data_IF_917148611195
#
_entry.id   IF_917148611195
#
_cell.length_a   1.000
_cell.length_b   1.000
_cell.length_c   1.000
_cell.angle_alpha   90.00
_cell.angle_beta   90.00
_cell.angle_gamma   90.00
#
_symmetry.space_group_name_H-M   'P 1'
#
loop_
_entity.id
_entity.type
_entity.pdbx_description
1 polymer ?
#
# COMPACT_ATOMS: atom_id res chain seq x y z
N UNK A 1 -13.66 1.38 -3.06
CA UNK A 1 -12.37 2.57 -4.22
C UNK A 1 -11.54 1.55 -4.49
N UNK A 2 -10.83 1.96 -6.19
CA UNK A 2 -10.17 1.50 -6.40
C UNK A 2 -8.30 2.22 -6.77
N UNK A 3 -7.61 1.38 -6.05
CA UNK A 3 -6.34 2.07 -6.34
C UNK A 3 -5.23 1.08 -7.45
N UNK A 4 -3.70 1.97 -7.13
CA UNK A 4 -3.13 1.44 -8.72
C UNK A 4 -1.98 0.96 -7.83
N UNK A 5 -1.24 -0.55 -8.26
CA UNK A 5 -0.30 -0.43 -7.21
C UNK A 5 0.85 -1.21 -7.89
N UNK A 6 2.05 -1.02 -8.11
CA UNK A 6 2.95 -2.26 -8.71
C UNK A 6 3.21 -3.36 -8.01
N UNK A 7 3.33 -4.25 -8.89
CA UNK A 7 3.73 -5.42 -8.30
C UNK A 7 4.85 -5.80 -7.80
N UNK A 8 5.07 -6.32 -5.88
CA UNK A 8 6.03 -6.50 -5.84
C UNK A 8 6.89 -8.07 -6.53
N UNK A 9 8.35 -7.53 -6.63
CA UNK A 9 8.99 -8.59 -7.20
C UNK A 9 9.18 -9.73 -6.95
N UNK A 10 8.61 -10.21 -5.62
CA UNK A 10 8.48 -11.65 -4.53
C UNK A 10 6.66 -12.59 -5.14
N UNK A 11 6.13 -11.58 -6.08
CA UNK A 11 4.88 -11.69 -6.07
C UNK A 11 5.38 -12.89 -7.53
N UNK A 12 3.94 -13.92 -7.84
CA UNK A 12 4.29 -14.61 -9.14
C UNK A 12 3.19 -14.09 -9.59
N UNK A 13 3.48 -13.31 -11.17
CA UNK A 13 2.21 -12.77 -12.04
C UNK A 13 2.13 -14.40 -13.20
N UNK A 14 0.88 -14.80 -13.33
CA UNK A 14 0.87 -15.75 -14.28
C UNK A 14 1.76 -17.07 -13.72
N UNK A 15 2.07 -17.32 -12.30
CA UNK A 15 2.55 -17.98 -12.17
C UNK A 15 4.35 -17.97 -12.04
N UNK A 16 4.67 -16.78 -12.65
CA UNK A 16 5.89 -16.95 -13.17
C UNK A 16 6.43 -15.42 -11.87
N UNK A 17 7.65 -15.40 -11.51
CA UNK A 17 7.84 -14.44 -10.50
C UNK A 17 8.32 -13.01 -11.30
N UNK A 18 7.36 -12.31 -10.47
CA UNK A 18 7.69 -10.95 -10.92
C UNK A 18 8.80 -10.20 -11.41
N UNK A 19 10.00 -10.26 -10.43
CA UNK A 19 11.00 -10.11 -10.74
C UNK A 19 12.23 -10.82 -12.03
N UNK A 20 11.50 -11.69 -12.81
CA UNK A 20 12.00 -12.37 -13.63
C UNK A 20 11.08 -11.38 -15.09
N UNK A 21 10.20 -10.87 -14.58
CA UNK A 21 9.42 -9.91 -16.04
C UNK A 21 9.77 -8.21 -15.84
N UNK A 22 8.81 -7.85 -16.87
CA UNK A 22 9.44 -5.95 -16.68
C UNK A 22 8.11 -6.02 -15.49
N UNK A 23 8.25 -4.48 -15.06
CA UNK A 23 7.41 -3.67 -13.84
C UNK A 23 5.91 -3.95 -14.13
N UNK A 24 4.96 -4.76 -13.22
CA UNK A 24 3.43 -4.83 -13.83
C UNK A 24 2.99 -4.24 -12.95
N UNK A 25 2.21 -3.52 -13.68
CA UNK A 25 0.95 -2.25 -12.27
C UNK A 25 -0.41 -3.21 -12.43
N UNK A 26 -1.34 -3.02 -11.74
CA UNK A 26 -2.33 -3.82 -11.42
C UNK A 26 -3.15 -2.50 -10.34
N UNK A 27 -4.27 -2.60 -11.27
CA UNK A 27 -6.00 -1.80 -10.64
C UNK A 27 -6.48 -3.11 -9.30
N UNK A 28 -6.22 -2.40 -8.13
CA UNK A 28 -7.11 -3.49 -7.05
C UNK A 28 -8.22 -3.14 -6.16
N UNK A 29 -9.42 -3.39 -6.03
CA UNK A 29 -10.42 -2.90 -5.10
C UNK A 29 -9.74 -3.12 -3.43
N UNK A 30 -9.62 -1.64 -3.22
CA UNK A 30 -8.91 -1.66 -1.83
C UNK A 30 -10.20 -2.12 -0.94
N UNK A 31 -10.20 -3.05 -0.16
CA UNK A 31 -10.94 -2.95 1.01
C UNK A 31 -10.72 -2.73 2.86
N UNK A 32 -9.56 -2.05 3.00
CA UNK A 32 -8.75 -1.21 4.02
C UNK A 32 -7.61 -0.77 3.53
N UNK A 33 -7.32 0.49 4.22
CA UNK A 33 -6.58 1.50 4.17
C UNK A 33 -5.58 2.06 5.50
N UNK A 34 -4.24 1.54 5.53
CA UNK A 34 -3.42 1.70 6.55
C UNK A 34 -2.49 3.16 6.51
N UNK A 35 -2.52 3.88 7.11
CA UNK A 35 -1.65 5.42 7.49
C UNK A 35 -0.39 4.55 8.65
N UNK A 36 0.91 4.94 8.10
CA UNK A 36 1.77 4.68 9.09
C UNK A 36 2.70 6.65 8.97
N UNK A 37 2.59 6.63 10.05
CA UNK A 37 3.46 8.19 10.57
C UNK A 37 4.51 7.99 11.06
N UNK A 38 5.41 7.85 10.19
CA UNK A 38 6.88 7.60 10.49
C UNK A 38 7.25 9.16 11.60
N UNK A 39 8.08 9.12 12.65
CA UNK A 39 8.34 9.62 13.19
C UNK A 39 9.54 10.84 12.38
N UNK A 40 9.60 11.85 12.69
CA UNK A 40 10.98 12.59 11.77
C UNK A 40 12.32 12.19 12.38
N UNK A 41 12.71 12.03 11.57
CA UNK A 41 14.29 11.48 11.63
C UNK A 41 15.58 12.31 12.05
N UNK A 42 15.73 12.42 13.67
CA UNK A 42 16.50 13.21 13.67
C UNK A 42 17.85 12.63 13.35
N UNK A 43 18.84 13.50 11.92
CA UNK A 43 20.05 12.99 11.53
C UNK A 43 20.83 13.79 12.56
N UNK A 44 21.78 12.22 13.27
CA UNK A 44 22.63 12.74 14.38
C UNK A 44 24.08 13.36 13.85
N UNK A 45 24.24 13.84 12.84
CA UNK A 45 25.27 14.13 12.39
C UNK A 45 24.81 16.13 11.75
N UNK A 46 25.34 17.08 11.80
CA UNK A 46 25.53 18.18 11.13
C UNK A 46 24.81 19.18 11.94
N UNK A 47 25.93 20.72 12.13
CA UNK A 47 24.77 21.74 12.91
C UNK A 47 24.00 22.90 11.76
N UNK A 48 23.11 22.28 11.02
CA UNK A 48 22.13 22.51 10.32
C UNK A 48 20.42 21.72 10.75
N UNK A 49 20.01 22.45 11.61
CA UNK A 49 18.34 22.39 12.21
C UNK A 49 17.47 22.22 10.92
N UNK A 50 17.50 21.23 9.99
CA UNK A 50 16.07 20.68 9.47
C UNK A 50 15.79 19.62 9.41
N UNK A 51 14.73 19.71 10.59
CA UNK A 51 14.09 18.62 11.20
C UNK A 51 13.29 18.20 9.16
N UNK A 52 13.55 16.88 9.19
CA UNK A 52 12.50 15.96 8.13
C UNK A 52 10.97 16.27 8.33
N UNK A 53 10.46 16.59 7.63
CA UNK A 53 8.50 16.81 7.83
C UNK A 53 8.19 15.00 8.01
N UNK A 54 8.07 15.17 9.01
CA UNK A 54 6.26 13.41 9.16
C UNK A 54 6.42 13.22 7.94
N UNK A 55 6.91 11.66 7.85
CA UNK A 55 6.43 11.19 5.80
C UNK A 55 5.21 10.61 6.76
N UNK A 56 4.34 10.45 6.00
CA UNK A 56 3.13 9.61 6.00
C UNK A 56 3.15 8.83 4.75
N UNK A 57 2.98 7.67 5.01
CA UNK A 57 2.97 6.66 4.12
C UNK A 57 1.34 5.71 4.28
N UNK A 58 1.38 5.05 3.31
CA UNK A 58 -0.20 4.35 3.26
C UNK A 58 -0.33 2.96 2.92
N UNK A 59 -0.36 2.05 3.68
CA UNK A 59 -0.56 0.32 2.77
C UNK A 59 -2.07 0.50 2.73
N UNK A 60 -2.42 -0.41 1.81
CA UNK A 60 -3.78 -0.94 1.72
C UNK A 60 -3.88 -2.60 1.83
N UNK A 61 -5.30 -3.06 2.66
CA UNK A 61 -5.27 -4.73 1.84
C UNK A 61 -6.35 -4.74 1.12
N UNK A 62 -5.98 -5.34 -0.31
CA UNK A 62 -6.92 -5.23 -1.37
C UNK A 62 -7.00 -7.03 -1.84
N UNK A 63 -8.11 -6.70 -2.87
CA UNK A 63 -8.19 -8.09 -3.08
C UNK A 63 -7.56 -7.89 -4.52
N UNK A 64 -6.53 -8.70 -4.99
CA UNK A 64 -5.62 -9.53 -5.79
C UNK A 64 -6.49 -10.10 -6.86
N UNK A 65 -5.76 -9.98 -8.14
CA UNK A 65 -6.47 -10.30 -9.37
C UNK A 65 -6.09 -11.96 -9.05
N UNK A 66 -6.73 -12.61 -9.79
CA UNK A 66 -6.23 -13.99 -9.40
C UNK A 66 -5.35 -14.82 -10.42
N UNK A 67 -4.76 -13.72 -11.18
CA UNK A 67 -3.62 -14.39 -11.80
C UNK A 67 -2.23 -13.89 -11.29
N UNK A 68 -2.33 -13.15 -9.97
CA UNK A 68 -1.23 -12.28 -9.10
C UNK A 68 -0.91 -13.39 -7.71
N UNK A 69 0.04 -14.27 -7.46
CA UNK A 69 0.08 -14.84 -6.35
C UNK A 69 1.24 -13.93 -5.70
N UNK A 70 0.78 -13.78 -4.23
CA UNK A 70 1.49 -13.24 -3.33
C UNK A 70 1.92 -14.61 -2.35
N UNK A 71 3.75 -14.10 -2.30
CA UNK A 71 4.32 -14.98 -1.05
C UNK A 71 3.64 -16.10 -0.34
N UNK A 72 3.87 -16.65 0.15
CA UNK A 72 3.11 -17.77 1.18
C UNK A 72 3.06 -16.76 2.48
N UNK A 73 4.47 -15.94 3.23
CA UNK A 73 4.66 -15.23 4.39
C UNK A 73 3.96 -13.98 4.21
N UNK A 74 3.70 -13.77 2.98
CA UNK A 74 3.15 -11.88 3.27
C UNK A 74 1.97 -11.89 4.13
N UNK A 75 2.08 -10.28 4.16
CA UNK A 75 0.61 -9.99 5.34
C UNK A 75 -0.74 -9.97 4.94
N UNK A 76 -1.30 -10.64 5.73
CA UNK A 76 -3.17 -10.82 5.10
C UNK A 76 -3.96 -10.18 5.98
N UNK A 77 -4.89 -10.10 5.44
CA UNK A 77 -6.24 -10.65 6.29
C UNK A 77 -6.59 -12.13 6.59
N UNK A 78 -7.58 -12.28 7.30
CA UNK A 78 -8.06 -13.27 7.67
C UNK A 78 -8.99 -13.88 6.06
N UNK A 79 -9.73 -13.31 5.66
CA UNK A 79 -10.22 -12.93 4.36
C UNK A 79 -9.99 -13.27 3.25
N UNK A 80 -8.20 -12.87 3.82
CA UNK A 80 -7.30 -13.28 2.42
C UNK A 80 -6.94 -12.28 1.68
N UNK A 81 -7.12 -11.16 2.01
CA UNK A 81 -7.07 -9.77 1.20
C UNK A 81 -5.40 -9.19 1.35
N UNK A 82 -4.79 -9.08 0.73
CA UNK A 82 -3.11 -8.94 0.69
C UNK A 82 -2.65 -7.67 0.91
N UNK A 83 -1.56 -7.19 1.70
CA UNK A 83 -1.31 -5.57 2.40
C UNK A 83 -0.14 -5.45 1.15
N UNK A 84 -0.53 -4.05 0.50
CA UNK A 84 0.44 -3.55 -0.42
C UNK A 84 0.54 -2.15 -0.25
N UNK A 85 2.27 -1.60 -0.45
CA UNK A 85 2.39 -0.45 -0.65
C UNK A 85 1.61 0.54 -1.61
N UNK A 86 0.91 1.79 -0.60
CA UNK A 86 0.02 2.58 -1.60
C UNK A 86 1.35 3.55 -2.37
N UNK A 87 1.08 3.92 -3.64
CA UNK A 87 2.35 3.96 -4.11
C UNK A 87 1.75 5.87 -4.52
N UNK A 88 1.86 6.67 -3.76
CA UNK A 88 1.53 8.72 -3.70
C UNK A 88 1.72 8.62 -5.51
N UNK A 89 2.63 8.41 -6.16
CA UNK A 89 2.91 8.75 -7.85
C UNK A 89 1.64 8.25 -8.35
N UNK A 90 1.45 7.32 -8.12
CA UNK A 90 0.22 5.95 -9.18
C UNK A 90 -1.24 6.39 -8.49
N UNK A 91 -0.84 7.18 -7.30
CA UNK A 91 -2.41 7.25 -6.61
C UNK A 91 -3.02 8.84 -6.91
N UNK A 92 -2.14 9.69 -7.81
CA UNK A 92 -1.88 10.89 -7.13
C UNK A 92 -3.79 11.91 -7.69
N UNK A 93 -4.45 11.02 -8.38
CA UNK A 93 -6.03 11.38 -8.99
C UNK A 93 -6.91 10.63 -8.08
N UNK A 94 -6.76 9.45 -7.04
CA UNK A 94 -7.31 9.34 -5.94
C UNK A 94 -7.42 9.67 -4.65
N UNK A 95 -8.38 10.33 -4.05
CA UNK A 95 -8.66 11.06 -3.06
C UNK A 95 -8.86 9.85 -2.20
N UNK A 96 -7.81 10.03 -0.95
CA UNK A 96 -7.53 9.17 0.29
C UNK A 96 -8.42 9.72 1.39
N UNK A 97 -9.38 8.95 1.66
CA UNK A 97 -10.77 9.52 2.62
C UNK A 97 -9.72 9.59 3.86
N UNK A 98 -10.84 10.60 4.60
CA UNK A 98 -10.13 11.18 6.20
C UNK A 98 -10.32 9.76 7.11
N UNK A 99 -8.90 9.69 8.08
CA UNK A 99 -8.90 9.03 8.53
C UNK A 99 -9.61 9.28 10.27
N UNK A 100 -10.09 8.55 10.91
CA UNK A 100 -10.73 8.82 12.08
C UNK A 100 -9.67 9.38 13.35
N UNK A 101 -10.56 10.26 14.16
CA UNK A 101 -9.80 10.88 14.81
C UNK A 101 -8.58 9.57 16.18
N UNK A 102 -7.69 9.33 15.73
CA UNK A 102 -6.92 8.12 17.23
C UNK A 102 -7.10 7.03 16.46
N UNK A 103 -6.95 7.07 14.98
CA UNK A 103 -7.49 5.52 14.17
C UNK A 103 -6.51 6.00 13.00
N UNK A 104 -5.76 5.12 13.03
CA UNK A 104 -4.77 4.79 11.67
C UNK A 104 -5.23 3.50 10.47
N UNK A 105 -6.57 3.24 10.50
CA UNK A 105 -6.40 2.55 9.68
C UNK A 105 -7.98 2.84 9.62
N UNK A 106 -8.39 2.34 7.97
CA UNK A 106 -10.23 3.08 7.95
C UNK A 106 -10.14 1.35 7.01
N UNK A 107 -11.69 0.61 7.31
CA UNK A 107 -11.88 0.08 6.36
C UNK A 107 -13.13 0.85 5.05
N UNK A 108 -12.57 0.19 4.07
CA UNK A 108 -13.53 1.10 2.37
C UNK A 108 -15.10 -0.05 2.79
N UNK A 109 -15.95 0.48 2.71
CA UNK A 109 -17.28 0.13 2.30
C UNK A 109 -17.00 0.08 0.93
N UNK A 110 -17.59 -1.36 0.60
CA UNK A 110 -17.85 -1.39 -1.02
C UNK A 110 -19.59 -0.94 -1.07
N UNK A 111 -19.57 0.22 -1.27
CA UNK A 111 -20.94 0.71 -1.58
C UNK A 111 -21.28 -0.36 -2.53
N UNK A 112 -21.84 -1.46 -2.23
CA UNK A 112 -22.77 -2.69 -3.26
C UNK A 112 -24.00 -1.62 -4.11
N UNK A 113 -23.18 -1.66 -5.33
CA UNK A 113 -24.45 -1.29 -6.54
C UNK A 113 -25.15 -2.70 -6.63
#
# INVERSE_FOLDING_TARGET
MRMTFAVPAEFHVFGIPQSKRPSCLIQCDVVELVRMVSPPRRQWYSRRRRMEPTQVTYSAFVRLPPWVTPPERWSRLLSGEVQLTVSVALNRRVEIPPFPVGKDRIVIEQETA
#
